data_IF_116203027197
#
_entry.id   IF_116203027197
#
_cell.length_a   1.000
_cell.length_b   1.000
_cell.length_c   1.000
_cell.angle_alpha   90.00
_cell.angle_beta   90.00
_cell.angle_gamma   90.00
#
_symmetry.space_group_name_H-M   'P 1'
#
loop_
_entity.id
_entity.type
_entity.pdbx_description
1 polymer ?
#
# COMPACT_ATOMS: atom_id res chain seq x y z
N UNK A 1 -13.65 -72.89 6.21
CA UNK A 1 -13.03 -72.26 5.18
C UNK A 1 -13.35 -71.90 4.25
N UNK A 2 -13.43 -70.31 4.06
CA UNK A 2 -14.11 -69.26 3.26
C UNK A 2 -12.93 -68.60 3.06
N UNK A 3 -12.15 -68.60 2.11
CA UNK A 3 -10.82 -66.90 2.10
C UNK A 3 -11.86 -65.88 1.47
N UNK A 4 -11.62 -64.55 1.96
CA UNK A 4 -12.17 -63.38 1.24
C UNK A 4 -10.85 -62.13 1.12
N UNK A 5 -10.73 -62.57 0.17
CA UNK A 5 -9.29 -61.56 -0.36
C UNK A 5 -9.56 -60.34 -0.06
N UNK A 6 -8.48 -59.35 0.87
CA UNK A 6 -8.40 -58.18 0.70
C UNK A 6 -8.33 -57.40 -0.61
N UNK A 7 -8.67 -56.65 -0.91
CA UNK A 7 -8.21 -56.10 -2.25
C UNK A 7 -7.79 -54.42 -1.79
N UNK A 8 -6.75 -53.99 -1.46
CA UNK A 8 -6.61 -52.73 -1.60
C UNK A 8 -7.03 -51.87 -2.90
N UNK A 9 -7.86 -50.61 -2.52
CA UNK A 9 -8.41 -49.72 -3.40
C UNK A 9 -7.53 -48.34 -3.58
N UNK A 10 -6.57 -48.21 -4.02
CA UNK A 10 -5.79 -46.45 -4.15
C UNK A 10 -7.08 -45.64 -4.99
N UNK A 11 -7.64 -44.82 -4.26
CA UNK A 11 -8.36 -43.47 -5.03
C UNK A 11 -7.62 -42.17 -4.71
N UNK A 12 -7.21 -42.15 -5.85
CA UNK A 12 -6.53 -40.48 -5.96
C UNK A 12 -7.55 -39.52 -6.16
N UNK A 13 -7.64 -38.61 -5.37
CA UNK A 13 -8.52 -37.66 -5.41
C UNK A 13 -7.96 -36.20 -6.17
N UNK A 14 -8.12 -36.60 -7.67
CA UNK A 14 -8.20 -35.80 -8.81
C UNK A 14 -9.17 -34.38 -8.56
N UNK A 15 -8.32 -33.05 -7.90
CA UNK A 15 -8.70 -32.13 -8.00
C UNK A 15 -8.66 -31.11 -9.48
N UNK A 16 -9.69 -30.94 -10.29
CA UNK A 16 -9.95 -29.91 -11.31
C UNK A 16 -10.10 -28.76 -10.91
N UNK A 17 -9.16 -28.26 -10.71
CA UNK A 17 -9.42 -26.94 -10.74
C UNK A 17 -9.42 -26.05 -11.86
N UNK A 18 -10.83 -25.52 -12.66
CA UNK A 18 -11.10 -25.02 -13.86
C UNK A 18 -12.30 -24.21 -13.38
N UNK A 19 -12.56 -22.97 -12.86
CA UNK A 19 -13.42 -21.95 -13.19
C UNK A 19 -12.71 -20.76 -14.11
N UNK A 20 -13.29 -20.68 -15.24
CA UNK A 20 -13.15 -19.51 -16.28
C UNK A 20 -13.65 -18.76 -15.56
N UNK A 21 -12.58 -17.52 -15.31
CA UNK A 21 -13.20 -15.90 -15.25
C UNK A 21 -13.75 -15.82 -16.51
N UNK A 22 -15.32 -15.17 -16.69
CA UNK A 22 -15.69 -14.95 -18.18
C UNK A 22 -15.96 -13.51 -18.18
N UNK A 23 -14.00 -13.37 -19.21
CA UNK A 23 -14.13 -12.19 -19.59
C UNK A 23 -14.83 -11.71 -20.71
N UNK A 24 -15.95 -10.85 -20.13
CA UNK A 24 -16.88 -10.01 -21.54
C UNK A 24 -15.36 -8.85 -21.97
N UNK A 25 -15.82 -9.07 -23.06
CA UNK A 25 -14.57 -8.43 -24.11
C UNK A 25 -15.00 -6.64 -24.16
N UNK A 26 -14.01 -6.00 -24.01
CA UNK A 26 -13.74 -4.78 -23.72
C UNK A 26 -14.10 -3.94 -25.44
N UNK A 27 -15.22 -3.14 -24.64
CA UNK A 27 -15.17 -1.97 -26.07
C UNK A 27 -14.36 -1.38 -26.71
N UNK A 28 -13.89 -1.18 -27.93
CA UNK A 28 -12.71 -0.86 -28.39
C UNK A 28 -12.81 0.97 -27.95
N UNK A 29 -11.60 1.37 -27.27
CA UNK A 29 -11.61 2.84 -27.25
C UNK A 29 -10.56 3.75 -28.18
N UNK A 30 -11.06 4.02 -29.17
CA UNK A 30 -9.97 4.60 -29.95
C UNK A 30 -8.96 5.75 -29.37
N UNK A 31 -7.44 5.63 -29.33
CA UNK A 31 -6.03 6.12 -28.69
C UNK A 31 -6.17 7.38 -29.51
N UNK A 32 -5.86 8.57 -28.76
CA UNK A 32 -5.38 9.61 -29.85
C UNK A 32 -4.42 9.80 -29.44
N UNK A 33 -3.13 10.30 -29.84
CA UNK A 33 -2.00 10.31 -29.65
C UNK A 33 -1.70 12.12 -29.09
N UNK A 34 -1.00 12.71 -28.33
CA UNK A 34 -0.71 13.59 -28.10
C UNK A 34 -1.87 14.04 -26.95
N UNK A 35 -1.36 13.76 -25.73
CA UNK A 35 -1.95 14.49 -24.35
C UNK A 35 -0.70 16.12 -23.63
N UNK A 36 -1.78 16.88 -24.43
CA UNK A 36 -0.89 18.36 -23.66
C UNK A 36 -1.07 18.63 -22.08
N UNK A 37 -0.24 18.80 -21.14
CA UNK A 37 0.19 18.90 -19.40
C UNK A 37 -0.55 19.88 -19.31
N UNK A 38 -1.37 20.00 -18.70
CA UNK A 38 -2.35 20.96 -17.97
C UNK A 38 -3.98 21.65 -18.39
N UNK A 39 -4.98 20.41 -18.29
CA UNK A 39 -6.33 20.71 -18.52
C UNK A 39 -6.79 21.16 -17.23
N UNK A 40 -6.83 22.38 -16.56
CA UNK A 40 -7.20 23.05 -15.61
C UNK A 40 -8.33 22.39 -14.75
N UNK A 41 -8.62 20.68 -13.99
CA UNK A 41 -10.04 20.71 -13.64
C UNK A 41 -10.63 21.69 -12.69
N UNK A 42 -11.80 21.85 -13.57
CA UNK A 42 -13.13 22.75 -12.83
C UNK A 42 -12.68 22.71 -11.35
N UNK A 43 -12.57 23.53 -10.14
CA UNK A 43 -12.34 23.51 -8.74
C UNK A 43 -14.02 23.20 -8.03
N UNK A 44 -15.38 22.92 -9.27
CA UNK A 44 -16.73 23.21 -8.40
C UNK A 44 -16.76 21.65 -9.03
N UNK A 45 -16.02 20.33 -9.36
CA UNK A 45 -16.46 19.34 -9.83
C UNK A 45 -15.64 18.11 -8.65
N UNK A 46 -16.29 17.29 -8.16
CA UNK A 46 -15.47 16.32 -7.10
C UNK A 46 -15.15 15.39 -7.84
N UNK A 47 -13.42 14.75 -7.42
CA UNK A 47 -12.87 13.83 -7.84
C UNK A 47 -13.76 12.63 -7.56
N UNK A 48 -13.17 11.79 -8.79
CA UNK A 48 -13.78 10.21 -8.70
C UNK A 48 -13.70 9.63 -7.19
N UNK A 49 -12.63 10.32 -6.53
CA UNK A 49 -12.90 9.07 -4.76
C UNK A 49 -13.70 10.42 -3.71
N UNK A 50 -14.11 11.68 -4.54
CA UNK A 50 -14.25 12.54 -3.58
C UNK A 50 -15.95 12.21 -3.94
N UNK A 51 -16.08 11.65 -4.91
CA UNK A 51 -17.68 11.18 -5.64
C UNK A 51 -18.12 10.57 -4.58
N UNK A 52 -16.86 9.07 -4.19
CA UNK A 52 -17.57 8.00 -3.51
C UNK A 52 -18.06 8.38 -1.89
N UNK A 53 -17.50 9.47 -1.12
CA UNK A 53 -18.23 10.14 -0.28
C UNK A 53 -19.74 10.61 0.29
N UNK A 54 -20.41 10.17 -1.30
CA UNK A 54 -21.96 10.25 -1.11
C UNK A 54 -22.40 9.10 -0.85
N UNK A 55 -21.84 7.88 -0.77
CA UNK A 55 -22.40 6.17 -0.95
C UNK A 55 -22.39 6.33 1.04
N UNK A 56 -23.27 5.36 1.05
CA UNK A 56 -24.00 4.94 2.51
C UNK A 56 -22.58 4.65 3.57
N UNK A 57 -22.07 3.50 2.61
CA UNK A 57 -20.72 2.85 3.39
C UNK A 57 -19.57 3.98 3.97
N UNK A 58 -18.87 4.53 2.95
CA UNK A 58 -18.33 5.65 3.88
C UNK A 58 -18.86 6.47 4.96
N UNK A 59 -20.01 7.09 4.41
CA UNK A 59 -20.95 7.79 5.67
C UNK A 59 -21.18 6.91 7.11
N UNK A 60 -21.24 5.87 6.68
CA UNK A 60 -21.28 4.86 8.31
C UNK A 60 -20.40 4.32 8.84
N UNK A 61 -18.80 4.50 7.95
CA UNK A 61 -17.56 4.06 8.31
C UNK A 61 -16.97 5.29 9.29
N UNK A 62 -17.24 6.90 8.71
CA UNK A 62 -16.84 7.95 9.46
C UNK A 62 -17.65 8.17 10.72
N UNK A 63 -18.85 7.76 10.52
CA UNK A 63 -19.60 8.15 11.69
C UNK A 63 -19.24 6.99 12.98
N UNK A 64 -19.39 5.83 12.27
CA UNK A 64 -18.95 4.47 13.59
C UNK A 64 -17.73 4.83 14.22
N UNK A 65 -16.73 5.31 13.71
CA UNK A 65 -15.53 5.61 13.83
C UNK A 65 -14.91 6.82 14.52
N UNK A 66 -15.76 7.93 14.31
CA UNK A 66 -15.75 9.12 14.84
C UNK A 66 -14.82 10.16 14.09
N UNK A 67 -14.61 10.28 12.87
CA UNK A 67 -14.08 10.97 11.87
C UNK A 67 -15.22 11.51 10.73
N UNK A 68 -16.06 11.56 10.74
CA UNK A 68 -17.03 12.48 10.47
C UNK A 68 -16.72 13.82 10.55
N UNK A 69 -16.23 14.16 12.27
CA UNK A 69 -15.79 15.20 12.58
C UNK A 69 -14.81 15.90 11.42
N UNK A 70 -13.97 15.47 11.07
CA UNK A 70 -12.82 16.45 10.14
C UNK A 70 -13.07 17.19 9.55
N UNK A 71 -14.00 16.46 8.51
CA UNK A 71 -14.28 17.35 7.50
C UNK A 71 -15.18 18.59 8.04
N UNK A 72 -15.99 18.81 8.66
CA UNK A 72 -16.34 20.11 8.76
C UNK A 72 -15.70 20.92 9.96
N UNK A 73 -14.98 20.18 10.85
CA UNK A 73 -13.78 20.98 11.44
C UNK A 73 -12.66 21.12 10.27
N UNK A 74 -12.17 20.95 9.77
CA UNK A 74 -11.24 21.53 8.92
C UNK A 74 -11.62 22.76 8.11
N UNK A 75 -13.13 22.26 7.13
CA UNK A 75 -13.89 23.69 6.90
C UNK A 75 -13.63 24.98 7.45
N UNK A 76 -14.41 24.39 8.90
CA UNK A 76 -14.35 25.84 9.49
C UNK A 76 -12.96 26.40 9.82
N UNK A 77 -11.63 25.91 9.80
CA UNK A 77 -10.62 26.45 10.17
C UNK A 77 -9.99 26.88 8.88
N UNK A 78 -10.24 26.17 7.82
CA UNK A 78 -9.94 26.96 6.36
C UNK A 78 -10.87 28.55 6.16
N UNK A 79 -11.74 28.64 6.51
CA UNK A 79 -12.17 29.66 6.89
C UNK A 79 -12.58 30.88 7.57
N UNK A 80 -11.12 30.34 8.34
CA UNK A 80 -10.58 31.57 9.26
C UNK A 80 -9.20 31.50 8.66
N UNK A 81 -8.62 31.25 8.05
CA UNK A 81 -7.36 31.31 7.67
C UNK A 81 -7.34 32.61 6.77
N UNK A 82 -6.40 33.20 6.71
CA UNK A 82 -6.11 34.71 6.12
C UNK A 82 -5.07 35.14 5.41
N UNK A 83 -4.21 34.28 5.33
CA UNK A 83 -3.08 34.45 3.90
C UNK A 83 -2.78 33.07 3.85
N UNK A 84 -2.13 32.73 2.79
CA UNK A 84 -1.25 31.40 1.81
C UNK A 84 -0.30 30.85 3.21
N UNK A 85 0.20 31.64 3.87
CA UNK A 85 1.22 31.10 5.13
C UNK A 85 0.84 30.76 6.00
N UNK A 86 -0.84 31.10 6.83
CA UNK A 86 -1.67 30.36 7.76
C UNK A 86 -1.94 29.00 6.93
N UNK A 87 -2.59 29.69 5.92
CA UNK A 87 -3.18 27.97 5.17
C UNK A 87 -2.03 27.42 4.42
N UNK A 88 -1.04 27.14 4.74
CA UNK A 88 0.38 25.99 4.30
C UNK A 88 0.05 25.23 5.94
N UNK A 89 0.71 26.49 7.10
CA UNK A 89 0.69 25.80 8.19
C UNK A 89 -0.55 25.14 8.94
N UNK A 90 -1.78 25.94 8.63
CA UNK A 90 -2.51 24.78 8.88
C UNK A 90 -3.19 23.71 8.37
N UNK A 91 -3.20 23.36 6.79
CA UNK A 91 -2.91 22.43 6.25
C UNK A 91 -2.04 21.58 6.53
N UNK A 92 -0.14 21.19 6.50
CA UNK A 92 0.34 20.75 6.94
C UNK A 92 0.07 20.11 8.62
N UNK A 93 -0.61 20.91 9.66
CA UNK A 93 -0.78 20.53 10.56
C UNK A 93 -1.96 19.80 10.93
N UNK A 94 -3.15 20.20 10.67
CA UNK A 94 -3.97 18.68 10.27
C UNK A 94 -4.09 17.58 9.15
N UNK A 95 -3.21 17.47 8.63
CA UNK A 95 -3.03 16.64 7.92
C UNK A 95 -2.04 15.55 8.93
N UNK A 96 -0.92 16.00 9.23
CA UNK A 96 -0.33 14.88 10.42
C UNK A 96 -0.97 15.09 11.59
N UNK A 97 -2.23 15.93 12.34
CA UNK A 97 -3.15 15.48 12.92
C UNK A 97 -4.24 14.58 12.74
N UNK A 98 -4.51 14.61 11.42
CA UNK A 98 -5.32 13.09 10.75
C UNK A 98 -4.69 12.00 10.62
N UNK A 99 -2.86 11.90 10.37
CA UNK A 99 -2.31 10.85 10.83
C UNK A 99 -2.12 10.17 11.76
N UNK A 100 -1.48 11.70 12.94
CA UNK A 100 -1.53 11.18 14.63
C UNK A 100 -3.04 10.07 14.57
N UNK A 101 -4.15 10.68 14.78
CA UNK A 101 -5.36 10.26 14.93
C UNK A 101 -5.63 8.91 14.84
N UNK A 102 -4.82 8.58 13.84
CA UNK A 102 -5.49 7.64 13.17
C UNK A 102 -4.60 6.35 13.78
N UNK A 103 -3.17 6.90 14.03
CA UNK A 103 -2.38 5.90 14.59
C UNK A 103 -2.64 5.79 16.28
N UNK A 104 -2.53 6.91 16.98
CA UNK A 104 -3.31 6.96 17.95
C UNK A 104 -4.90 5.81 18.30
N UNK A 105 -5.81 5.79 17.51
CA UNK A 105 -6.50 4.89 17.50
C UNK A 105 -6.54 3.45 17.36
N UNK A 106 -5.76 3.40 16.57
CA UNK A 106 -5.18 1.86 16.16
C UNK A 106 -4.45 1.27 17.55
N UNK A 107 -3.45 2.00 17.89
CA UNK A 107 -2.60 1.59 19.40
C UNK A 107 -3.28 2.32 20.27
N UNK A 108 -4.77 1.94 20.83
CA UNK A 108 -5.44 1.68 21.93
C UNK A 108 -5.50 3.14 22.43
N UNK A 109 -4.76 4.69 22.10
CA UNK A 109 -4.22 5.97 22.88
C UNK A 109 -5.79 6.32 22.49
N UNK A 110 -5.99 7.45 23.15
CA UNK A 110 -7.05 8.79 23.13
C UNK A 110 -8.32 7.47 22.99
N UNK A 111 -9.89 8.54 22.62
CA UNK A 111 -10.75 8.12 22.65
C UNK A 111 -11.32 7.09 21.52
N UNK A 112 -11.95 6.04 21.26
CA UNK A 112 -12.68 5.28 20.54
C UNK A 112 -12.89 6.17 19.16
N UNK A 113 -13.94 6.58 19.60
CA UNK A 113 -14.92 7.87 18.74
C UNK A 113 -15.84 7.14 18.12
N UNK A 114 -16.36 5.66 18.18
CA UNK A 114 -17.51 5.18 17.99
C UNK A 114 -17.49 3.73 18.03
N UNK A 115 -18.04 2.69 17.41
CA UNK A 115 -18.22 1.28 17.81
C UNK A 115 -17.41 0.72 16.84
N UNK A 116 -17.01 1.22 15.88
CA UNK A 116 -16.13 0.30 14.78
C UNK A 116 -14.61 0.08 15.35
N UNK A 117 -14.42 -0.92 15.39
CA UNK A 117 -13.21 -1.43 15.32
C UNK A 117 -11.75 -0.93 15.33
N UNK A 118 -11.03 -1.07 16.22
CA UNK A 118 -9.87 0.48 16.59
C UNK A 118 -8.65 0.34 15.43
N UNK A 119 -8.55 -0.92 14.86
CA UNK A 119 -7.73 -1.48 13.94
C UNK A 119 -7.85 -1.14 12.38
N UNK A 120 -9.29 -0.08 12.16
CA UNK A 120 -9.43 -0.01 11.32
C UNK A 120 -8.99 1.11 10.10
N UNK A 121 -8.34 0.83 8.84
CA UNK A 121 -7.78 1.70 8.32
C UNK A 121 -8.72 2.75 7.00
N UNK A 122 -9.62 2.69 7.36
CA UNK A 122 -10.53 3.04 6.17
C UNK A 122 -11.46 4.51 6.55
N UNK A 123 -11.25 4.56 8.02
CA UNK A 123 -11.32 6.09 8.62
C UNK A 123 -10.28 7.13 8.30
N UNK A 124 -9.26 6.81 7.95
CA UNK A 124 -8.16 7.53 7.74
C UNK A 124 -8.28 7.80 6.34
N UNK A 125 -8.77 7.16 5.18
CA UNK A 125 -9.11 7.25 3.10
C UNK A 125 -10.31 8.06 3.83
N UNK A 126 -11.43 8.00 4.30
CA UNK A 126 -12.61 8.72 3.98
C UNK A 126 -12.56 9.98 4.87
N UNK A 127 -12.10 9.81 5.95
CA UNK A 127 -12.15 11.65 6.20
C UNK A 127 -10.80 12.33 5.46
N UNK A 128 -9.65 12.12 4.71
CA UNK A 128 -8.96 12.85 4.54
C UNK A 128 -9.78 13.01 2.94
N UNK A 129 -10.40 12.12 2.52
CA UNK A 129 -11.15 12.84 0.72
C UNK A 129 -12.26 14.07 1.21
N UNK A 130 -12.26 13.84 2.78
CA UNK A 130 -13.75 14.81 2.80
C UNK A 130 -12.51 16.54 2.85
N UNK A 131 -11.66 15.94 3.88
CA UNK A 131 -10.41 17.35 3.96
C UNK A 131 -9.98 17.88 2.41
N UNK A 132 -9.65 16.96 1.70
CA UNK A 132 -9.29 17.03 0.29
C UNK A 132 -10.56 17.90 -0.69
N UNK A 133 -11.37 17.26 -0.75
CA UNK A 133 -12.95 18.33 -1.19
C UNK A 133 -13.13 19.58 -0.60
N UNK A 134 -12.85 19.79 0.48
CA UNK A 134 -13.08 21.09 1.19
C UNK A 134 -11.95 22.04 0.52
N UNK A 135 -10.68 21.97 1.06
CA UNK A 135 -9.62 21.99 0.13
C UNK A 135 -9.34 22.47 -0.97
N UNK A 136 -9.90 21.86 -1.56
CA UNK A 136 -10.75 22.01 -3.61
C UNK A 136 -11.47 23.07 -3.30
N UNK A 137 -12.57 22.93 -2.70
CA UNK A 137 -13.51 24.08 -2.83
C UNK A 137 -13.51 25.25 -2.10
N UNK A 138 -12.21 25.55 -1.24
CA UNK A 138 -12.34 26.52 -0.28
C UNK A 138 -11.85 27.97 -1.17
N UNK A 139 -12.82 28.92 -0.81
CA UNK A 139 -12.58 30.28 -1.86
C UNK A 139 -11.90 31.34 -0.76
N UNK A 140 -10.75 31.43 -0.25
CA UNK A 140 -10.21 32.59 0.72
C UNK A 140 -10.60 33.88 0.46
N UNK A 141 -10.24 34.77 1.08
CA UNK A 141 -10.81 36.35 1.16
C UNK A 141 -9.20 36.91 0.29
N UNK A 142 -8.28 36.24 0.17
CA UNK A 142 -6.88 36.45 -0.29
C UNK A 142 -6.63 35.94 -1.31
N UNK A 143 -5.68 36.13 -2.75
CA UNK A 143 -5.62 35.36 -4.34
C UNK A 143 -4.80 34.21 -3.93
N UNK A 144 -5.40 33.21 -4.19
CA UNK A 144 -4.95 31.89 -3.82
C UNK A 144 -5.12 30.69 -5.89
N UNK A 145 -3.48 31.06 -5.68
CA UNK A 145 -3.19 30.80 -7.55
C UNK A 145 -3.62 28.84 -7.35
N UNK A 146 -3.55 28.39 -8.71
CA UNK A 146 -3.66 27.53 -8.65
C UNK A 146 -2.22 26.07 -8.42
N UNK A 147 -1.73 26.64 -8.43
CA UNK A 147 -0.02 26.21 -7.92
C UNK A 147 -0.21 26.02 -6.53
N UNK A 148 -0.34 27.51 -5.94
CA UNK A 148 -0.86 27.52 -4.43
C UNK A 148 -1.91 26.35 -4.06
N UNK A 149 -2.54 26.38 -4.66
CA UNK A 149 -3.84 25.02 -4.26
C UNK A 149 -3.19 23.90 -4.24
N UNK A 150 -2.33 23.37 -4.98
CA UNK A 150 -1.61 22.09 -5.85
C UNK A 150 -0.81 21.86 -4.36
N UNK A 151 -0.33 22.65 -4.04
CA UNK A 151 0.90 22.53 -3.21
C UNK A 151 0.09 22.57 -1.49
N UNK A 152 -1.03 22.80 -1.04
CA UNK A 152 -1.86 22.80 -0.53
C UNK A 152 -2.19 21.54 -0.12
N UNK A 153 -2.91 20.60 -1.30
CA UNK A 153 -3.50 19.43 -1.74
C UNK A 153 -2.12 18.40 -1.34
N UNK A 154 -0.95 18.58 -1.86
CA UNK A 154 -0.05 17.86 -1.95
C UNK A 154 0.43 17.65 -0.65
N UNK A 155 0.28 19.21 0.20
CA UNK A 155 0.53 18.84 1.82
C UNK A 155 -0.11 18.24 2.50
N UNK A 156 -1.54 18.35 2.12
CA UNK A 156 -2.34 17.73 2.82
C UNK A 156 -1.97 16.34 2.90
N UNK A 157 -2.36 15.45 1.49
CA UNK A 157 -1.76 14.10 1.11
C UNK A 157 -0.76 13.36 1.95
N UNK A 158 0.20 14.03 2.03
CA UNK A 158 1.34 13.85 2.63
C UNK A 158 1.21 13.45 3.89
N UNK A 159 1.03 14.48 4.81
CA UNK A 159 0.37 14.63 6.13
C UNK A 159 -0.54 13.66 6.91
N UNK A 160 -1.45 13.64 5.88
CA UNK A 160 -2.75 12.40 6.14
C UNK A 160 -1.99 10.62 5.63
N UNK A 161 -0.77 10.52 5.31
CA UNK A 161 -0.26 9.19 4.76
C UNK A 161 1.11 9.02 5.78
N UNK A 162 1.24 10.00 6.82
CA UNK A 162 2.50 9.90 7.24
C UNK A 162 3.66 9.94 6.64
N UNK A 163 3.79 10.20 5.13
CA UNK A 163 5.06 10.30 4.39
C UNK A 163 5.94 11.77 4.72
N UNK A 164 5.44 12.20 5.46
CA UNK A 164 6.67 13.35 6.00
C UNK A 164 6.65 13.17 7.51
N UNK A 165 6.11 12.55 8.43
CA UNK A 165 6.26 12.11 9.81
C UNK A 165 7.13 10.95 10.11
N UNK A 166 7.82 10.21 8.84
CA UNK A 166 9.08 9.14 9.29
C UNK A 166 9.96 9.92 9.88
N UNK A 167 10.02 9.36 11.34
CA UNK A 167 11.24 10.26 12.30
C UNK A 167 11.71 8.94 12.58
N UNK A 168 12.89 8.23 12.08
CA UNK A 168 14.05 7.43 12.18
C UNK A 168 14.92 7.80 13.49
N UNK A 169 14.91 7.31 14.28
CA UNK A 169 16.20 7.45 15.39
C UNK A 169 17.61 7.55 14.63
N UNK A 170 18.35 8.66 15.68
CA UNK A 170 19.36 8.80 15.25
C UNK A 170 20.87 7.31 16.10
N UNK A 171 21.76 7.03 15.86
CA UNK A 171 22.68 6.35 16.24
C UNK A 171 22.58 4.88 16.02
N UNK A 172 23.82 4.39 16.89
CA UNK A 172 23.19 2.51 16.22
C UNK A 172 22.39 1.55 17.38
N UNK A 173 22.15 2.11 18.40
CA UNK A 173 21.52 1.39 19.41
C UNK A 173 20.09 0.75 19.16
N UNK A 174 19.89 1.34 18.59
CA UNK A 174 17.91 1.07 17.94
C UNK A 174 17.76 0.44 16.76
N UNK A 175 17.82 -0.35 16.09
CA UNK A 175 18.03 -1.02 14.29
C UNK A 175 16.62 -0.49 14.19
N UNK A 176 16.57 0.55 12.68
CA UNK A 176 15.80 1.34 12.03
C UNK A 176 14.74 1.02 10.90
N UNK A 177 13.59 0.63 11.21
CA UNK A 177 12.62 -0.37 10.22
C UNK A 177 11.50 0.65 9.14
N UNK A 178 11.68 0.88 8.28
CA UNK A 178 10.36 1.61 7.18
C UNK A 178 9.49 0.48 6.70
N UNK A 179 8.27 0.39 6.87
CA UNK A 179 7.23 -0.13 6.46
C UNK A 179 6.04 0.35 5.80
N UNK A 180 5.85 0.34 4.44
CA UNK A 180 5.17 0.86 3.91
C UNK A 180 3.76 0.15 3.32
N UNK A 181 2.63 0.81 3.80
CA UNK A 181 1.26 0.31 3.28
C UNK A 181 0.22 1.20 2.36
N UNK A 182 -0.71 0.62 1.62
CA UNK A 182 -1.81 1.14 0.83
C UNK A 182 -2.89 1.72 1.29
N UNK A 183 -3.63 2.61 1.02
CA UNK A 183 -5.04 3.18 0.86
C UNK A 183 -6.12 1.97 0.07
N UNK A 184 -7.26 2.24 1.02
CA UNK A 184 -8.07 1.26 0.46
C UNK A 184 -8.53 1.07 -1.54
N UNK A 185 -8.79 -0.04 -1.52
CA UNK A 185 -8.77 0.20 -3.78
C UNK A 185 -9.92 -0.71 -4.03
N UNK A 186 -10.46 -0.30 -5.21
CA UNK A 186 -11.45 -1.67 -6.16
C UNK A 186 -12.61 -0.76 -5.14
N UNK A 187 -12.84 0.56 -5.60
CA UNK A 187 -13.99 0.80 -4.23
C UNK A 187 -15.01 1.40 -4.85
N UNK A 188 -15.26 0.85 -6.14
CA UNK A 188 -16.40 1.21 -7.62
C UNK A 188 -17.30 -0.59 -7.19
N UNK A 189 -16.52 -1.36 -7.03
CA UNK A 189 -16.98 -2.80 -6.60
C UNK A 189 -17.70 -2.80 -5.80
N UNK A 190 -17.19 -2.50 -4.27
CA UNK A 190 -17.33 -2.66 -2.68
C UNK A 190 -16.50 -1.36 -2.11
N UNK A 191 -17.23 -0.48 -1.35
CA UNK A 191 -16.80 1.16 -0.60
C UNK A 191 -16.32 0.35 0.82
N UNK A 192 -16.99 -0.56 0.67
CA UNK A 192 -16.76 -1.44 2.41
C UNK A 192 -14.98 -2.13 2.47
N UNK A 193 -14.68 -1.99 1.18
CA UNK A 193 -13.11 -2.66 1.26
C UNK A 193 -11.96 -1.65 2.35
N UNK A 194 -10.92 -2.57 2.91
CA UNK A 194 -10.18 -2.00 3.78
C UNK A 194 -8.94 -2.89 3.05
N UNK A 195 -7.85 -1.94 2.84
CA UNK A 195 -6.19 -2.93 2.89
C UNK A 195 -5.45 -3.07 4.30
N UNK A 196 -5.77 -4.42 4.40
CA UNK A 196 -4.59 -4.96 5.43
C UNK A 196 -3.47 -4.48 5.57
N UNK A 197 -2.50 -3.82 4.61
CA UNK A 197 -1.12 -3.05 4.33
C UNK A 197 -1.42 -1.60 5.07
N UNK A 198 -2.69 -0.89 4.98
CA UNK A 198 -2.57 0.24 5.35
C UNK A 198 -3.43 -0.11 6.74
N UNK A 199 -4.14 -0.66 7.27
CA UNK A 199 -4.04 -1.14 8.64
C UNK A 199 -2.82 -1.97 9.20
N UNK A 200 -1.99 -2.25 8.83
CA UNK A 200 -1.10 -2.84 9.31
C UNK A 200 0.08 -1.77 9.66
N UNK A 201 0.20 -1.05 8.37
CA UNK A 201 1.46 -0.06 8.85
C UNK A 201 0.77 1.28 9.99
N UNK A 202 -0.63 1.60 10.13
CA UNK A 202 -1.00 1.99 11.08
C UNK A 202 -0.95 1.71 12.49
N UNK A 203 -0.90 0.57 12.58
CA UNK A 203 -0.57 -0.67 13.74
C UNK A 203 0.76 -0.59 14.30
N UNK A 204 1.90 -0.29 13.43
CA UNK A 204 2.92 -0.44 13.67
C UNK A 204 4.00 0.64 13.99
N UNK A 205 3.12 2.30 12.98
CA UNK A 205 3.84 3.04 12.97
C UNK A 205 4.47 4.01 14.57
N UNK A 206 5.51 4.45 14.49
CA UNK A 206 6.30 4.88 15.98
C UNK A 206 6.44 3.15 17.19
N UNK A 207 6.06 1.95 16.51
CA UNK A 207 6.41 1.21 18.00
C UNK A 207 7.45 0.69 17.56
N UNK A 208 7.80 -0.18 18.85
CA UNK A 208 9.22 -0.79 18.95
C UNK A 208 8.98 -2.26 19.35
N UNK A 209 9.57 -3.63 18.46
CA UNK A 209 10.03 -4.85 18.55
C UNK A 209 11.20 -4.77 18.91
N UNK A 210 11.08 -5.79 20.07
CA UNK A 210 12.88 -6.75 20.41
C UNK A 210 12.62 -7.92 19.53
N UNK A 211 14.22 -7.90 18.71
CA UNK A 211 14.98 -8.48 18.26
C UNK A 211 15.52 -9.85 19.06
N UNK A 212 15.68 -11.01 18.01
CA UNK A 212 16.65 -12.02 18.88
C UNK A 212 17.54 -11.99 19.31
N UNK A 213 18.34 -10.90 19.30
CA UNK A 213 19.69 -10.90 19.83
C UNK A 213 19.24 -9.68 20.98
N UNK A 214 18.23 -9.62 20.94
CA UNK A 214 17.72 -8.69 22.37
C UNK A 214 18.19 -7.00 21.81
N UNK A 215 18.02 -6.59 21.17
CA UNK A 215 18.52 -5.41 20.42
C UNK A 215 16.86 -4.45 20.09
N UNK A 216 16.51 -3.52 20.21
CA UNK A 216 15.35 -2.81 19.85
C UNK A 216 15.38 -2.62 18.54
N UNK A 217 14.17 -2.36 17.90
CA UNK A 217 13.71 -2.23 16.64
C UNK A 217 12.85 -1.63 16.49
N UNK A 218 12.78 0.10 16.03
CA UNK A 218 11.93 1.25 16.02
C UNK A 218 11.48 0.80 14.50
N UNK A 219 10.07 0.69 14.48
CA UNK A 219 9.04 0.50 13.44
C UNK A 219 8.73 2.34 12.64
N UNK A 220 8.93 2.92 11.66
CA UNK A 220 8.12 4.08 11.14
C UNK A 220 7.70 3.31 9.83
N UNK A 221 6.45 4.22 9.76
CA UNK A 221 5.47 4.00 8.47
C UNK A 221 4.95 5.00 7.58
N UNK A 222 4.58 4.50 6.13
CA UNK A 222 3.85 5.30 5.62
C UNK A 222 2.54 4.74 4.71
N UNK A 223 1.52 5.78 3.98
CA UNK A 223 0.70 4.47 3.41
C UNK A 223 0.59 5.28 1.78
N UNK A 224 0.30 4.31 0.87
CA UNK A 224 0.94 4.76 -0.86
C UNK A 224 -0.79 5.12 -0.89
N UNK A 225 -1.08 6.06 -2.02
CA UNK A 225 -2.36 5.99 -2.89
C UNK A 225 -2.24 5.06 -4.03
N UNK A 226 -3.76 4.58 -4.22
CA UNK A 226 -3.88 3.73 -5.13
C UNK A 226 -3.81 4.63 -6.20
N UNK A 227 -2.95 5.15 -6.85
CA UNK A 227 -3.03 6.54 -8.14
C UNK A 227 -1.61 5.93 -9.13
N UNK A 228 -2.14 6.25 -10.12
CA UNK A 228 -0.78 6.26 -10.98
C UNK A 228 -0.20 7.43 -11.39
N UNK A 229 -1.12 8.57 -10.94
CA UNK A 229 -0.55 9.72 -10.98
C UNK A 229 0.69 10.58 -9.75
N UNK A 230 0.49 9.77 -8.84
CA UNK A 230 1.13 10.28 -7.51
C UNK A 230 2.26 9.29 -7.85
N UNK A 231 2.34 8.19 -8.48
CA UNK A 231 3.58 7.41 -8.45
C UNK A 231 4.15 8.39 -9.70
N UNK A 232 3.88 8.35 -10.37
CA UNK A 232 4.65 9.28 -12.00
C UNK A 232 5.13 10.50 -11.57
N UNK A 233 4.38 11.17 -10.35
CA UNK A 233 4.61 12.34 -9.92
C UNK A 233 5.91 12.28 -8.85
N UNK A 234 6.37 10.93 -8.60
CA UNK A 234 7.63 10.66 -7.96
C UNK A 234 7.38 10.58 -6.24
N UNK A 235 5.96 9.84 -5.82
CA UNK A 235 5.70 9.85 -4.63
C UNK A 235 6.43 8.78 -3.81
N UNK A 236 6.81 7.58 -4.48
CA UNK A 236 7.76 6.44 -3.83
C UNK A 236 9.00 7.16 -3.29
N UNK A 237 9.48 7.86 -4.29
CA UNK A 237 11.21 8.40 -4.22
C UNK A 237 11.06 9.31 -3.22
N UNK A 238 10.44 10.16 -2.83
CA UNK A 238 10.21 11.74 -2.48
C UNK A 238 9.75 11.23 -0.66
N UNK A 239 9.25 9.85 -0.35
CA UNK A 239 8.88 9.51 0.71
C UNK A 239 9.97 8.49 1.10
N UNK A 240 10.87 7.62 -0.08
CA UNK A 240 11.51 6.68 0.99
C UNK A 240 13.43 6.96 0.36
N UNK A 241 13.74 8.09 -0.42
CA UNK A 241 14.88 8.71 -0.66
C UNK A 241 15.64 8.86 1.10
N UNK A 242 14.55 9.75 1.59
CA UNK A 242 15.31 10.15 2.54
C UNK A 242 15.78 9.56 3.81
N UNK A 243 15.43 8.27 3.64
CA UNK A 243 15.05 6.82 4.45
C UNK A 243 16.65 6.01 4.11
N UNK A 244 16.41 6.06 3.03
CA UNK A 244 17.26 5.06 2.29
C UNK A 244 18.83 6.17 1.84
N UNK A 245 19.15 7.32 2.34
CA UNK A 245 20.43 7.60 2.44
C UNK A 245 21.48 7.54 3.24
N UNK A 246 22.69 7.76 3.36
CA UNK A 246 23.89 7.44 4.28
C UNK A 246 23.54 8.35 4.96
N UNK A 247 23.63 8.65 6.36
CA UNK A 247 23.56 9.53 7.37
C UNK A 247 23.01 8.52 9.11
N UNK A 248 23.10 9.32 9.60
CA UNK A 248 22.66 9.11 10.88
C UNK A 248 21.38 8.18 11.46
N UNK A 249 20.35 8.63 10.02
CA UNK A 249 18.68 7.76 10.33
C UNK A 249 18.83 7.12 9.20
N UNK A 250 19.98 6.97 8.39
CA UNK A 250 19.87 5.49 7.07
C UNK A 250 18.38 4.70 7.29
N UNK A 251 17.86 4.26 7.62
CA UNK A 251 17.26 3.06 8.20
C UNK A 251 18.45 1.75 8.34
N UNK A 252 17.70 0.76 8.58
CA UNK A 252 18.49 -0.69 8.39
C UNK A 252 17.55 -2.21 7.81
N UNK A 253 16.30 -1.40 7.56
CA UNK A 253 15.61 -2.55 6.74
C UNK A 253 14.60 -1.53 6.20
N UNK A 254 14.03 -2.06 4.89
CA UNK A 254 12.35 -1.50 4.64
C UNK A 254 11.53 -2.76 4.02
N UNK A 255 10.60 -2.91 4.17
CA UNK A 255 9.80 -3.75 3.58
C UNK A 255 8.52 -3.08 3.32
N UNK A 256 7.88 -2.94 2.06
CA UNK A 256 6.54 -2.27 1.30
C UNK A 256 5.74 -3.80 1.13
N UNK A 257 4.82 -3.22 1.93
CA UNK A 257 3.35 -4.33 2.11
C UNK A 257 2.66 -3.99 0.99
N UNK A 258 1.71 -4.67 0.58
CA UNK A 258 0.31 -4.69 -0.52
C UNK A 258 -0.38 -5.87 -0.07
N UNK A 259 -2.11 -5.29 -0.46
CA UNK A 259 -2.73 -6.50 -0.44
C UNK A 259 -2.61 -7.81 -1.84
N UNK A 260 -2.75 -8.94 -1.09
CA UNK A 260 -2.21 -10.42 -2.18
C UNK A 260 -3.33 -10.97 -2.49
N UNK A 261 -3.48 -12.34 -2.49
CA UNK A 261 -4.57 -13.27 -2.30
C UNK A 261 -4.91 -13.63 -1.34
N UNK A 262 -5.82 -14.68 -1.19
CA UNK A 262 -6.36 -15.41 0.07
C UNK A 262 -5.32 -16.03 0.52
N UNK A 263 -5.29 -16.16 1.94
CA UNK A 263 -4.86 -17.75 2.35
C UNK A 263 -3.62 -17.58 2.75
N UNK A 264 -2.51 -16.29 2.30
CA UNK A 264 -0.90 -16.32 1.95
C UNK A 264 -0.67 -15.59 2.25
N UNK A 265 1.27 -15.35 2.89
CA UNK A 265 1.62 -14.07 2.71
C UNK A 265 2.60 -14.57 1.66
N UNK A 266 3.14 -13.50 0.82
CA UNK A 266 4.03 -13.99 0.09
C UNK A 266 5.52 -12.76 -0.02
N UNK A 267 6.49 -13.21 -0.02
CA UNK A 267 7.64 -12.48 0.17
C UNK A 267 7.61 -12.64 -1.35
N UNK A 268 8.02 -11.29 -2.04
CA UNK A 268 8.07 -11.09 -3.61
C UNK A 268 9.84 -11.34 -3.63
N UNK A 269 10.40 -12.24 -4.74
CA UNK A 269 11.80 -12.66 -5.21
C UNK A 269 11.98 -11.20 -6.16
N UNK A 270 11.12 -11.00 -7.01
CA UNK A 270 11.26 -10.48 -8.40
C UNK A 270 10.19 -9.20 -8.40
N UNK A 271 10.39 -7.78 -8.87
CA UNK A 271 9.86 -6.99 -9.03
C UNK A 271 9.82 -6.56 -10.48
N UNK A 272 8.88 -6.00 -11.75
CA UNK A 272 9.02 -6.21 -12.87
C UNK A 272 8.69 -4.71 -13.29
N UNK A 273 9.42 -3.97 -14.02
CA UNK A 273 9.50 -2.19 -14.73
C UNK A 273 8.19 -2.62 -15.54
N UNK A 274 6.87 -3.42 -15.45
CA UNK A 274 5.79 -2.96 -16.03
C UNK A 274 4.56 -2.76 -14.90
N UNK A 275 3.81 -2.04 -16.29
CA UNK A 275 2.56 -1.32 -15.98
C UNK A 275 1.40 -2.33 -16.26
N UNK A 276 0.42 -3.29 -16.16
CA UNK A 276 -0.47 -4.08 -16.76
C UNK A 276 -1.60 -2.88 -17.16
N UNK A 277 -2.21 -2.15 -16.64
CA UNK A 277 -3.31 -1.12 -17.28
C UNK A 277 -4.69 -1.48 -16.39
N UNK A 278 -4.50 -2.34 -14.99
CA UNK A 278 -5.40 -2.38 -14.25
C UNK A 278 -5.91 -0.60 -13.78
N UNK A 279 -7.61 -0.61 -13.45
CA UNK A 279 -7.74 0.92 -13.22
C UNK A 279 -7.70 0.73 -11.83
N UNK A 280 -6.87 2.38 -11.26
CA UNK A 280 -6.53 3.10 -10.26
C UNK A 280 -7.91 3.26 -9.38
N UNK A 281 -7.50 4.19 -8.29
CA UNK A 281 -8.79 4.64 -7.67
C UNK A 281 -9.44 6.07 -8.21
N UNK A 282 -8.76 6.48 -9.45
CA UNK A 282 -9.59 7.70 -10.03
C UNK A 282 -10.04 7.10 -11.30
N UNK A 283 -10.10 5.57 -11.85
CA UNK A 283 -10.20 5.16 -13.05
C UNK A 283 -9.51 5.22 -13.75
N UNK A 284 -7.72 5.96 -13.38
CA UNK A 284 -7.33 5.89 -14.64
C UNK A 284 -6.47 4.62 -14.87
N UNK A 285 -6.57 4.26 -16.35
CA UNK A 285 -5.43 2.75 -16.53
C UNK A 285 -4.39 3.26 -17.06
N UNK A 286 -3.19 2.63 -17.17
CA UNK A 286 -1.47 2.57 -17.58
C UNK A 286 -1.32 1.80 -17.92
N UNK A 287 -0.35 1.76 -19.04
CA UNK A 287 0.24 0.42 -19.41
C UNK A 287 1.64 1.06 -19.64
N UNK A 288 2.73 -0.14 -20.09
CA UNK A 288 3.99 0.69 -20.43
C UNK A 288 4.90 0.19 -19.03
N UNK A 289 6.23 0.49 -19.75
CA UNK A 289 7.22 0.93 -18.80
C UNK A 289 7.04 1.74 -17.63
N UNK A 290 7.53 0.98 -16.38
CA UNK A 290 7.72 1.91 -15.51
C UNK A 290 8.18 3.21 -15.31
N UNK A 291 7.47 4.09 -15.20
CA UNK A 291 8.49 5.55 -15.41
C UNK A 291 9.18 6.12 -14.24
N UNK A 292 10.46 6.52 -14.15
CA UNK A 292 11.12 6.66 -13.38
C UNK A 292 11.41 8.14 -13.73
N UNK A 293 10.85 8.85 -12.22
CA UNK A 293 10.87 10.44 -12.18
C UNK A 293 12.35 11.27 -12.25
N UNK A 294 12.26 12.26 -12.88
CA UNK A 294 13.20 13.05 -13.54
C UNK A 294 14.21 13.38 -11.70
N UNK A 295 15.18 13.47 -12.17
CA UNK A 295 16.62 13.72 -10.76
C UNK A 295 16.06 12.58 -9.44
N UNK A 296 16.12 11.89 -9.70
CA UNK A 296 15.99 10.75 -8.42
C UNK A 296 17.16 9.79 -9.02
N UNK A 297 17.49 9.25 -7.77
CA UNK A 297 18.84 8.68 -7.95
C UNK A 297 18.15 6.94 -8.67
N UNK A 298 18.92 6.48 -9.45
CA UNK A 298 18.40 5.24 -10.53
C UNK A 298 19.53 4.05 -10.47
N UNK A 299 19.71 3.32 -11.16
CA UNK A 299 20.10 2.50 -11.66
C UNK A 299 20.14 2.91 -13.67
N UNK A 300 21.24 2.60 -14.38
CA UNK A 300 21.41 3.04 -15.21
C UNK A 300 22.12 1.75 -16.18
N UNK A 301 21.62 1.61 -17.03
CA UNK A 301 20.01 1.85 -18.11
C UNK A 301 19.14 1.16 -16.78
N UNK A 302 18.33 1.74 -17.30
CA UNK A 302 16.86 0.94 -16.45
C UNK A 302 17.16 -0.63 -16.07
N UNK A 303 16.90 -1.39 -15.30
CA UNK A 303 16.97 -2.35 -15.45
C UNK A 303 15.23 -3.46 -15.72
N UNK A 304 15.09 -4.54 -16.04
CA UNK A 304 13.80 -4.71 -16.11
C UNK A 304 13.14 -5.08 -15.02
N UNK A 305 14.21 -5.75 -14.17
CA UNK A 305 13.84 -6.58 -12.84
C UNK A 305 14.40 -6.29 -11.56
N UNK A 306 13.92 -5.91 -10.58
CA UNK A 306 14.96 -5.52 -9.38
C UNK A 306 14.16 -6.98 -8.47
N UNK A 307 15.62 -7.07 -7.50
CA UNK A 307 15.35 -8.49 -6.75
C UNK A 307 15.73 -7.94 -5.14
N UNK A 308 14.73 -8.87 -4.14
CA UNK A 308 14.44 -9.17 -2.70
C UNK A 308 15.80 -8.98 -2.28
N UNK A 309 15.89 -8.02 -1.17
CA UNK A 309 17.35 -8.62 0.03
C UNK A 309 16.76 -8.45 1.22
N UNK A 310 15.66 -8.25 1.49
CA UNK A 310 15.10 -9.25 2.95
C UNK A 310 15.25 -10.77 2.84
N UNK A 311 15.53 -10.63 4.23
CA UNK A 311 16.24 -12.50 4.34
C UNK A 311 14.84 -13.51 4.59
N UNK A 312 14.47 -13.56 3.54
CA UNK A 312 13.33 -14.18 3.23
C UNK A 312 13.12 -15.69 3.62
N UNK A 313 14.57 -16.58 3.43
CA UNK A 313 14.50 -17.86 3.82
C UNK A 313 14.11 -17.86 5.37
N UNK A 314 14.76 -17.03 6.29
CA UNK A 314 14.43 -16.92 7.08
C UNK A 314 13.06 -16.38 7.74
N UNK A 315 11.86 -15.76 6.85
CA UNK A 315 10.88 -14.96 6.79
C UNK A 315 10.36 -16.53 6.56
N UNK A 316 10.25 -17.31 5.76
CA UNK A 316 9.46 -18.08 5.36
C UNK A 316 9.87 -19.48 6.26
N UNK A 317 11.05 -19.69 6.88
CA UNK A 317 11.15 -20.88 7.56
C UNK A 317 10.60 -20.45 8.77
N UNK A 318 10.11 -19.48 9.84
CA UNK A 318 9.56 -18.57 10.97
C UNK A 318 8.28 -19.12 11.00
N UNK A 319 8.07 -19.59 12.08
CA UNK A 319 6.39 -19.45 12.82
C UNK A 319 6.20 -17.77 12.97
N UNK A 320 5.25 -17.59 11.85
CA UNK A 320 5.26 -16.18 12.67
C UNK A 320 3.88 -15.97 12.36
N UNK A 321 2.64 -16.51 12.64
CA UNK A 321 1.05 -16.80 12.74
C UNK A 321 0.30 -17.93 11.99
N UNK A 322 -0.51 -17.60 12.16
CA UNK A 322 -1.58 -18.89 10.99
C UNK A 322 -1.88 -18.41 8.89
N UNK A 323 -1.12 -17.57 8.99
CA UNK A 323 -1.28 -17.88 7.77
C UNK A 323 0.31 -18.56 6.58
N UNK A 324 0.56 -19.41 5.86
CA UNK A 324 1.57 -19.42 5.54
C UNK A 324 2.25 -18.37 4.63
N UNK A 325 4.03 -18.60 5.29
CA UNK A 325 4.65 -17.53 4.37
C UNK A 325 5.37 -17.67 3.39
N UNK A 326 5.26 -17.88 2.04
CA UNK A 326 5.53 -18.18 0.82
C UNK A 326 6.97 -17.59 0.33
N UNK A 327 7.99 -18.07 -0.28
CA UNK A 327 8.67 -17.44 -1.29
C UNK A 327 8.38 -17.22 -2.95
N UNK A 328 7.58 -16.79 -3.45
CA UNK A 328 7.20 -16.15 -4.29
C UNK A 328 8.01 -15.57 -5.48
N UNK A 329 8.23 -16.45 -6.28
CA UNK A 329 9.36 -16.59 -7.84
C UNK A 329 9.15 -16.46 -8.84
N UNK A 330 7.65 -16.34 -8.94
CA UNK A 330 6.93 -16.45 -10.17
C UNK A 330 6.80 -15.23 -11.11
N UNK A 331 7.44 -15.07 -12.12
CA UNK A 331 6.98 -13.76 -13.04
C UNK A 331 6.38 -14.19 -14.44
N UNK A 332 5.96 -13.07 -15.02
CA UNK A 332 5.56 -13.05 -16.37
C UNK A 332 6.33 -12.45 -17.10
N UNK A 333 7.30 -12.57 -18.33
CA UNK A 333 7.94 -12.29 -19.05
C UNK A 333 8.11 -12.18 -20.79
N UNK A 334 8.56 -11.30 -21.23
CA UNK A 334 9.04 -11.44 -22.56
C UNK A 334 10.38 -12.15 -22.94
N UNK A 335 10.93 -13.48 -22.97
CA UNK A 335 11.97 -13.47 -23.13
C UNK A 335 12.95 -12.90 -24.12
N UNK A 336 14.52 -13.04 -23.70
CA UNK A 336 15.35 -12.22 -24.64
C UNK A 336 15.20 -12.99 -26.23
N UNK A 337 14.87 -12.03 -26.95
CA UNK A 337 14.51 -12.48 -28.97
C UNK A 337 13.61 -12.96 -28.83
N UNK A 338 12.39 -12.78 -27.54
CA UNK A 338 11.06 -13.51 -27.77
C UNK A 338 9.72 -12.40 -28.33
N UNK A 339 8.40 -13.01 -29.17
CA UNK A 339 7.86 -11.66 -28.74
C UNK A 339 6.71 -11.93 -28.50
N UNK A 340 6.49 -12.74 -27.32
CA UNK A 340 5.19 -12.75 -26.67
C UNK A 340 5.31 -13.10 -24.66
N UNK A 341 4.46 -12.74 -24.53
CA UNK A 341 4.65 -13.05 -22.44
C UNK A 341 4.66 -14.45 -22.29
N UNK A 342 5.49 -14.91 -21.54
CA UNK A 342 5.36 -16.09 -20.74
C UNK A 342 5.61 -16.50 -19.23
N UNK A 343 4.89 -17.30 -18.51
CA UNK A 343 4.95 -17.18 -16.78
C UNK A 343 6.31 -18.43 -16.98
N UNK A 344 7.07 -17.73 -15.79
CA UNK A 344 8.37 -18.22 -15.69
C UNK A 344 7.88 -18.63 -13.84
N UNK A 345 8.31 -19.88 -13.41
CA UNK A 345 8.14 -19.96 -11.75
C UNK A 345 9.10 -19.83 -11.12
N UNK A 346 10.44 -19.71 -11.74
CA UNK A 346 11.89 -19.70 -11.19
C UNK A 346 12.22 -18.80 -10.99
N UNK A 347 11.64 -17.33 -11.75
CA UNK A 347 12.39 -16.10 -11.78
C UNK A 347 12.59 -15.88 -13.02
N UNK A 348 12.66 -14.56 -13.26
CA UNK A 348 13.26 -13.77 -14.83
C UNK A 348 14.13 -14.78 -15.51
N UNK A 349 14.55 -14.78 -17.21
CA UNK A 349 15.88 -14.97 -17.44
C UNK A 349 16.58 -13.98 -18.19
N UNK A 350 17.70 -14.09 -17.75
CA UNK A 350 18.90 -13.55 -18.79
C UNK A 350 18.39 -12.73 -19.62
N UNK A 351 18.40 -11.35 -19.87
CA UNK A 351 17.80 -10.67 -21.08
C UNK A 351 16.18 -10.15 -21.09
N UNK A 352 15.27 -11.05 -20.24
CA UNK A 352 14.27 -10.82 -20.74
C UNK A 352 13.23 -9.33 -20.00
N UNK A 353 12.29 -9.20 -20.65
CA UNK A 353 11.60 -7.70 -20.51
C UNK A 353 10.26 -7.97 -19.75
N UNK A 354 9.95 -7.65 -18.63
CA UNK A 354 9.07 -7.22 -17.66
C UNK A 354 7.73 -7.24 -18.33
N UNK A 355 6.54 -8.01 -17.75
CA UNK A 355 5.27 -8.23 -18.00
C UNK A 355 4.51 -8.44 -16.40
N UNK A 356 5.03 -9.33 -16.01
CA UNK A 356 4.56 -9.43 -14.52
C UNK A 356 5.84 -9.31 -13.16
N UNK A 357 5.91 -8.56 -12.25
CA UNK A 357 6.66 -9.07 -10.89
C UNK A 357 5.62 -10.59 -10.43
N UNK A 358 6.45 -10.71 -9.26
CA UNK A 358 5.63 -11.72 -8.56
C UNK A 358 4.21 -10.73 -7.54
N UNK A 359 4.44 -10.07 -7.62
CA UNK A 359 3.23 -9.25 -7.13
C UNK A 359 2.37 -8.46 -8.54
N UNK A 360 2.55 -8.94 -9.45
CA UNK A 360 1.98 -9.03 -10.46
C UNK A 360 2.29 -7.69 -11.67
N UNK A 361 1.69 -6.66 -11.95
CA UNK A 361 1.80 -5.49 -13.06
C UNK A 361 0.91 -4.32 -12.42
N UNK A 362 0.46 -4.15 -11.19
CA UNK A 362 0.10 -3.52 -10.50
C UNK A 362 0.82 -2.40 -9.91
N UNK A 363 -0.14 -1.35 -8.95
CA UNK A 363 0.61 -0.64 -8.25
C UNK A 363 1.34 -1.05 -6.96
N UNK A 364 1.08 -2.39 -6.25
CA UNK A 364 1.66 -3.30 -6.01
C UNK A 364 3.15 -3.63 -6.32
N UNK A 365 3.18 -4.34 -7.24
CA UNK A 365 4.63 -4.27 -8.10
C UNK A 365 5.16 -2.66 -8.45
N UNK A 366 4.94 -1.89 -8.78
CA UNK A 366 5.39 -0.50 -8.98
C UNK A 366 5.95 -0.13 -7.77
N UNK A 367 5.43 -0.09 -6.96
CA UNK A 367 5.97 0.63 -5.31
C UNK A 367 7.43 -0.39 -5.02
N UNK A 368 6.88 -1.76 -5.36
CA UNK A 368 7.82 -2.76 -5.10
C UNK A 368 9.29 -2.77 -5.85
N UNK A 369 9.23 -2.28 -6.87
CA UNK A 369 10.35 -1.99 -8.14
C UNK A 369 10.66 -0.74 -7.90
N UNK A 370 10.24 0.15 -7.89
CA UNK A 370 10.60 1.75 -7.09
C UNK A 370 11.57 1.69 -6.00
N UNK A 371 11.04 1.23 -5.40
CA UNK A 371 11.76 1.26 -3.56
C UNK A 371 13.05 0.64 -3.70
N UNK A 372 12.84 -0.69 -4.70
CA UNK A 372 14.09 -1.50 -4.57
C UNK A 372 14.98 -1.01 -5.46
N UNK A 373 14.67 -0.35 -6.35
CA UNK A 373 15.81 0.52 -7.54
C UNK A 373 16.30 1.55 -6.84
N UNK A 374 15.28 2.01 -6.00
CA UNK A 374 15.90 3.56 -5.20
C UNK A 374 17.25 2.88 -4.52
N UNK A 375 16.86 1.85 -3.66
CA UNK A 375 18.25 0.85 -2.85
C UNK A 375 19.09 1.06 -3.37
N UNK A 376 18.77 0.21 -4.76
CA UNK A 376 20.22 -0.10 -5.27
C UNK A 376 20.73 0.90 -5.87
N UNK A 377 20.29 1.83 -5.97
CA UNK A 377 21.24 3.12 -6.95
C UNK A 377 21.87 4.37 -5.86
N UNK A 378 21.07 4.07 -4.46
CA UNK A 378 21.80 4.44 -3.18
C UNK A 378 22.55 3.56 -1.87
N UNK A 379 22.09 2.68 -2.26
CA UNK A 379 22.12 1.63 -0.79
C UNK A 379 22.03 0.15 -0.93
N UNK A 380 22.66 -0.47 -2.20
CA UNK A 380 22.57 -1.59 -2.57
C UNK A 380 22.90 -2.65 -1.06
N UNK A 381 23.35 -2.35 -0.13
CA UNK A 381 23.46 -3.33 0.86
C UNK A 381 22.65 -3.03 1.87
N UNK A 382 21.34 -2.14 1.74
CA UNK A 382 20.05 -2.49 3.03
C UNK A 382 19.70 -3.29 2.19
N UNK A 383 19.31 -3.93 3.33
CA UNK A 383 17.61 -5.17 2.91
C UNK A 383 16.23 -4.59 3.31
N UNK A 384 15.88 -4.88 1.76
CA UNK A 384 14.65 -4.27 0.85
C UNK A 384 13.63 -5.14 0.57
N UNK A 385 12.81 -4.67 0.14
CA UNK A 385 12.20 -5.77 -0.11
C UNK A 385 10.09 -5.55 -0.36
N UNK A 386 9.34 -6.49 -0.95
CA UNK A 386 7.81 -6.53 -0.86
C UNK A 386 7.31 -7.89 -0.28
N UNK A 387 6.20 -7.58 0.58
CA UNK A 387 5.29 -8.31 0.92
C UNK A 387 3.92 -8.37 0.71
N UNK A 388 3.48 -9.61 0.30
CA UNK A 388 1.94 -9.63 -0.26
C UNK A 388 1.49 -10.16 1.30
N UNK A 389 0.17 -9.19 1.37
CA UNK A 389 -0.54 -10.21 2.57
C UNK A 389 -1.49 -11.02 1.96
N UNK A 390 -2.33 -11.84 3.16
CA UNK A 390 -3.60 -12.13 2.35
C UNK A 390 -4.89 -11.33 2.60
N UNK A 391 -5.68 -11.18 1.65
CA UNK A 391 -6.66 -10.41 1.50
C UNK A 391 -7.67 -10.41 2.85
N UNK A 392 -8.58 -9.28 2.74
CA UNK A 392 -9.24 -9.53 3.62
C UNK A 392 -11.06 -9.72 3.64
N UNK A 393 -11.64 -10.99 4.45
CA UNK A 393 -12.48 -11.45 3.67
C UNK A 393 -13.86 -11.22 4.58
N UNK A 394 -15.16 -10.87 4.47
CA UNK A 394 -16.30 -10.66 4.81
C UNK A 394 -16.56 -12.26 5.78
N UNK A 395 -17.44 -12.43 6.57
CA UNK A 395 -17.71 -13.46 7.19
C UNK A 395 -18.75 -14.36 5.96
N UNK A 396 -19.31 -15.29 5.38
CA UNK A 396 -20.24 -15.58 4.61
C UNK A 396 -21.69 -15.11 4.41
N UNK A 397 -22.24 -14.52 5.78
CA UNK A 397 -23.44 -14.03 5.40
C UNK A 397 -23.21 -12.30 4.72
N UNK A 398 -22.32 -11.98 4.78
CA UNK A 398 -21.96 -10.42 4.74
C UNK A 398 -20.97 -9.76 3.42
N UNK A 399 -20.65 -11.16 2.44
CA UNK A 399 -19.94 -10.65 1.26
C UNK A 399 -20.37 -9.76 0.54
N UNK A 400 -21.92 -10.48 0.29
CA UNK A 400 -22.51 -9.31 -0.68
C UNK A 400 -22.51 -7.47 -0.63
N UNK A 401 -21.97 -6.76 -1.07
CA UNK A 401 -21.88 -5.07 -1.33
C UNK A 401 -23.06 -4.53 -1.03
N UNK A 402 -24.18 -5.60 -1.61
CA UNK A 402 -25.74 -4.41 -1.99
C UNK A 402 -26.27 -4.92 -0.22
N UNK A 403 -26.08 -5.56 0.49
CA UNK A 403 -27.15 -6.01 1.60
C UNK A 403 -25.87 -6.22 2.48
N UNK A 404 -25.09 -6.57 2.58
CA UNK A 404 -24.02 -6.17 3.81
C UNK A 404 -23.42 -5.11 4.55
N UNK A 405 -23.44 -5.21 6.06
CA UNK A 405 -22.76 -4.24 7.05
C UNK A 405 -21.50 -3.97 6.60
N UNK A 406 -20.88 -3.10 7.23
CA UNK A 406 -19.60 -2.35 6.74
C UNK A 406 -18.57 -2.93 7.48
N UNK A 407 -18.82 -3.76 8.30
CA UNK A 407 -17.94 -4.87 9.31
C UNK A 407 -18.70 -6.44 9.87
N UNK A 408 -18.14 -7.25 10.08
CA UNK A 408 -18.38 -8.21 10.90
C UNK A 408 -17.35 -9.09 11.69
N UNK A 409 -17.32 -9.94 12.69
CA UNK A 409 -16.38 -10.35 13.49
C UNK A 409 -15.75 -11.24 13.04
N UNK A 410 -15.92 -12.12 11.71
CA UNK A 410 -14.76 -12.58 10.52
C UNK A 410 -13.96 -12.05 9.94
N UNK A 411 -14.14 -10.60 9.65
CA UNK A 411 -13.50 -9.55 8.66
C UNK A 411 -11.93 -8.93 10.12
N UNK A 412 -12.70 -8.91 11.10
CA UNK A 412 -12.15 -7.88 12.03
C UNK A 412 -11.12 -9.36 12.87
N UNK A 413 -11.34 -10.49 12.86
CA UNK A 413 -10.17 -11.29 13.61
C UNK A 413 -9.03 -11.39 12.24
N UNK A 414 -9.44 -11.60 11.00
CA UNK A 414 -8.68 -11.48 9.83
C UNK A 414 -7.71 -10.75 9.76
N UNK A 415 -8.40 -9.39 9.87
CA UNK A 415 -7.32 -8.25 9.82
C UNK A 415 -6.44 -8.19 11.12
N UNK A 416 -6.79 -8.58 12.35
CA UNK A 416 -6.13 -8.83 13.59
C UNK A 416 -4.99 -9.48 13.28
N UNK A 417 -5.28 -10.13 12.90
CA UNK A 417 -4.42 -12.19 12.32
C UNK A 417 -3.27 -11.31 11.49
N UNK A 418 -3.76 -11.19 10.76
CA UNK A 418 -2.87 -10.23 9.42
C UNK A 418 -2.03 -9.47 9.95
N UNK A 419 -2.43 -8.36 10.70
CA UNK A 419 -1.50 -7.17 10.81
C UNK A 419 -0.43 -7.71 12.68
N UNK A 420 -1.17 -8.83 13.50
CA UNK A 420 -0.42 -9.36 14.33
C UNK A 420 1.04 -10.21 13.49
N UNK A 421 0.40 -10.91 12.62
CA UNK A 421 1.72 -11.52 11.63
C UNK A 421 2.47 -10.73 11.00
N UNK A 422 2.22 -9.62 10.01
CA UNK A 422 3.35 -8.45 9.70
C UNK A 422 4.32 -8.32 10.64
N UNK A 423 3.81 -8.26 12.04
CA UNK A 423 4.80 -7.77 12.99
C UNK A 423 5.67 -8.60 13.25
N UNK A 424 4.85 -9.85 13.49
CA UNK A 424 5.99 -10.88 13.32
C UNK A 424 7.32 -10.87 12.67
N UNK A 425 6.58 -10.85 10.76
CA UNK A 425 7.46 -11.00 10.07
C UNK A 425 8.51 -10.27 9.77
N UNK A 426 8.48 -8.83 10.32
CA UNK A 426 8.90 -7.69 9.99
C UNK A 426 9.95 -7.90 11.70
N UNK A 427 9.88 -8.37 12.42
CA UNK A 427 10.71 -8.80 13.80
C UNK A 427 11.68 -9.55 13.22
N UNK A 428 10.98 -11.13 12.77
CA UNK A 428 12.14 -12.06 11.86
C UNK A 428 13.12 -11.43 11.61
N UNK A 429 12.71 -10.48 9.89
CA UNK A 429 13.70 -9.82 9.49
C UNK A 429 14.36 -8.92 9.95
N UNK A 430 14.04 -7.96 11.01
CA UNK A 430 14.65 -7.40 11.68
C UNK A 430 15.75 -8.51 12.34
N UNK A 431 15.65 -8.87 13.17
CA UNK A 431 16.50 -9.92 14.29
C UNK A 431 17.23 -10.81 13.07
N UNK A 432 17.20 -10.78 11.84
CA UNK A 432 17.89 -11.52 10.82
C UNK A 432 19.31 -9.88 10.64
N UNK A 433 19.00 -9.13 10.37
CA UNK A 433 19.53 -8.03 10.30
C UNK A 433 20.82 -7.43 11.51
N UNK A 434 20.05 -7.89 12.86
CA UNK A 434 19.94 -7.88 14.02
C UNK A 434 21.81 -8.85 14.35
N UNK A 435 21.51 -9.59 13.49
CA UNK A 435 23.17 -10.75 14.02
C UNK A 435 23.67 -10.65 12.46
N UNK A 436 23.89 -9.58 11.79
CA UNK A 436 24.66 -9.31 10.68
C UNK A 436 25.67 -7.83 11.26
N UNK A 437 25.33 -7.21 12.11
CA UNK A 437 26.20 -6.08 12.81
C UNK A 437 26.17 -5.90 14.14
#
# INVERSE_FOLDING_TARGET
>A
MRRIRTRLGALGIALTAAVPLSLTAPAAATATPNGTPGAAVSATAPTVEEGRLAQAAPREILQRSGFDAWQPEFARGLARVTTYQEGQRYVAREGRALWRRAVDRVQGRGPAGGDLSRDDDRPLYWARLGMTKELRAWHPGFRLSTAQRTALLASLERGSRGQDSIELPAGKRVLRVVVTGFDPFQLDDDARRSNPSGAAALALDGTAVRTASGRWARIETAVFPVRWADFAAGTVERTLLPQLRRGPRQADLFTTISQGRPGQFDVERTNGAWRGGFPDNARESRTGTVPIPAGVPTVLPQPQWTTTTLPYARIVAADTGPYPVRDHTTVTEIPAGGGAPVVRPDGPTPGSTARAGGGGDYLSNEIAYRATLLRDAVRPSLPGGHLHTPVLEFGPGNADPASGRITDPAFERNRAAITGQVRQIVTVAASAVAAQG
#
